data_IF_390208961432
#
_entry.id   IF_390208961432
#
_cell.length_a   1.000
_cell.length_b   1.000
_cell.length_c   1.000
_cell.angle_alpha   90.00
_cell.angle_beta   90.00
_cell.angle_gamma   90.00
#
_symmetry.space_group_name_H-M   'P 1'
#
loop_
_entity.id
_entity.type
_entity.pdbx_description
1 polymer ?
#
# COMPACT_ATOMS: atom_id res chain seq x y z
N UNK A 1 -40.94 -37.72 -13.79
CA UNK A 1 -40.97 -39.25 -13.81
C UNK A 1 -39.63 -39.83 -13.35
N UNK A 2 -39.45 -40.21 -12.17
CA UNK A 2 -38.25 -41.19 -12.37
C UNK A 2 -38.23 -42.50 -13.58
N UNK A 3 -37.12 -42.35 -14.25
CA UNK A 3 -37.02 -43.44 -14.50
C UNK A 3 -36.80 -44.72 -14.06
N UNK A 4 -37.94 -45.51 -13.29
CA UNK A 4 -37.55 -46.02 -12.71
C UNK A 4 -37.07 -47.54 -13.73
N UNK A 5 -35.73 -47.75 -13.01
CA UNK A 5 -34.63 -48.66 -13.29
C UNK A 5 -35.92 -50.16 -13.34
N UNK A 6 -36.21 -50.82 -14.10
CA UNK A 6 -37.74 -51.22 -14.16
C UNK A 6 -37.02 -53.05 -13.50
N UNK A 7 -36.92 -52.97 -12.32
CA UNK A 7 -36.71 -54.21 -11.36
C UNK A 7 -37.63 -55.12 -12.00
N UNK A 8 -37.32 -55.85 -12.56
CA UNK A 8 -37.88 -57.20 -12.97
C UNK A 8 -37.91 -58.37 -11.72
N UNK A 9 -39.37 -58.10 -11.16
CA UNK A 9 -40.05 -58.80 -9.92
C UNK A 9 -39.94 -60.07 -10.76
N UNK A 10 -40.85 -60.54 -11.78
CA UNK A 10 -41.14 -62.18 -11.85
C UNK A 10 -40.12 -62.34 -11.92
N UNK A 11 -38.77 -61.83 -12.71
CA UNK A 11 -37.33 -62.53 -12.54
C UNK A 11 -36.64 -62.76 -11.64
N UNK A 12 -36.76 -62.01 -10.69
CA UNK A 12 -36.48 -62.05 -9.51
C UNK A 12 -36.73 -63.35 -8.53
N UNK A 13 -38.22 -63.27 -8.34
CA UNK A 13 -39.58 -64.23 -8.09
C UNK A 13 -39.19 -65.88 -8.58
N UNK A 14 -38.57 -65.71 -9.71
CA UNK A 14 -38.08 -66.92 -10.75
C UNK A 14 -37.02 -67.56 -10.09
N UNK A 15 -35.84 -66.67 -9.81
CA UNK A 15 -34.36 -67.06 -9.45
C UNK A 15 -34.92 -67.64 -7.91
N UNK A 16 -35.33 -66.85 -7.23
CA UNK A 16 -35.80 -67.23 -6.14
C UNK A 16 -36.95 -68.65 -5.73
N UNK A 17 -37.37 -68.65 -6.73
CA UNK A 17 -38.08 -70.36 -6.69
C UNK A 17 -36.98 -71.43 -6.94
N UNK A 18 -35.81 -70.88 -8.22
CA UNK A 18 -35.22 -71.71 -8.40
C UNK A 18 -33.81 -72.11 -7.21
N UNK A 19 -33.98 -71.26 -6.52
CA UNK A 19 -32.79 -71.62 -5.11
C UNK A 19 -33.66 -72.45 -4.11
N UNK A 20 -34.81 -72.69 -4.36
CA UNK A 20 -36.17 -73.31 -2.97
C UNK A 20 -37.08 -72.26 -2.56
N UNK A 21 -37.16 -71.79 -2.53
CA UNK A 21 -38.21 -70.58 -2.10
C UNK A 21 -39.88 -71.20 -2.65
N UNK A 22 -40.30 -71.40 -1.86
CA UNK A 22 -41.86 -71.65 -2.01
C UNK A 22 -42.48 -70.14 -2.89
N UNK A 23 -43.52 -70.67 -3.77
CA UNK A 23 -43.85 -69.64 -4.96
C UNK A 23 -44.37 -68.61 -4.44
N UNK A 24 -45.23 -68.51 -3.19
CA UNK A 24 -45.52 -67.16 -2.45
C UNK A 24 -44.22 -66.78 -1.75
N UNK A 25 -43.76 -67.00 -1.28
CA UNK A 25 -42.52 -65.75 -0.50
C UNK A 25 -41.65 -65.88 -1.38
N UNK A 26 -41.14 -66.12 -2.89
CA UNK A 26 -40.54 -65.89 -3.91
C UNK A 26 -41.17 -64.51 -4.02
N UNK A 27 -42.70 -64.68 -4.29
CA UNK A 27 -43.47 -63.37 -4.94
C UNK A 27 -43.52 -62.29 -3.84
N UNK A 28 -43.66 -62.64 -2.83
CA UNK A 28 -43.31 -61.40 -1.51
C UNK A 28 -42.05 -60.98 -1.23
N UNK A 29 -40.92 -62.07 -1.22
CA UNK A 29 -39.72 -60.78 -1.14
C UNK A 29 -39.39 -60.17 -2.31
N UNK A 30 -39.48 -60.53 -3.74
CA UNK A 30 -39.47 -59.49 -5.13
C UNK A 30 -40.07 -58.45 -5.37
N UNK A 31 -41.77 -58.63 -4.41
CA UNK A 31 -42.26 -56.93 -4.28
C UNK A 31 -41.87 -56.12 -3.39
N UNK A 32 -41.30 -57.01 -2.15
CA UNK A 32 -40.97 -55.99 -1.13
C UNK A 32 -39.54 -55.38 -1.52
N UNK A 33 -38.90 -56.09 -1.88
CA UNK A 33 -37.87 -55.34 -2.70
C UNK A 33 -37.63 -54.58 -3.80
N UNK A 34 -39.19 -54.26 -4.91
CA UNK A 34 -39.19 -53.81 -5.62
C UNK A 34 -39.90 -52.21 -5.31
N UNK A 35 -40.52 -52.10 -3.73
CA UNK A 35 -41.31 -51.28 -3.55
C UNK A 35 -40.34 -50.52 -2.68
N UNK A 36 -39.07 -51.42 -1.85
CA UNK A 36 -37.84 -50.88 -1.40
C UNK A 36 -36.84 -49.88 -2.67
N UNK A 37 -36.68 -50.33 -3.67
CA UNK A 37 -36.58 -49.52 -4.86
C UNK A 37 -37.17 -48.49 -4.93
N UNK A 38 -38.38 -48.48 -4.91
CA UNK A 38 -39.27 -47.52 -5.61
C UNK A 38 -39.76 -46.03 -4.43
N UNK A 39 -39.14 -46.67 -3.26
CA UNK A 39 -39.13 -45.55 -2.49
C UNK A 39 -37.86 -44.70 -2.21
N UNK A 40 -36.44 -45.75 -2.48
CA UNK A 40 -35.18 -45.28 -2.78
C UNK A 40 -35.34 -43.79 -3.78
N UNK A 41 -35.34 -42.24 -3.18
CA UNK A 41 -34.30 -41.23 -3.61
C UNK A 41 -33.23 -41.74 -4.18
N UNK A 42 -32.89 -41.87 -5.45
CA UNK A 42 -31.69 -42.14 -5.78
C UNK A 42 -30.99 -40.68 -6.94
N UNK A 43 -30.09 -40.30 -7.13
CA UNK A 43 -30.41 -39.31 -8.02
C UNK A 43 -29.90 -39.66 -9.61
N UNK A 44 -30.70 -39.22 -10.27
CA UNK A 44 -30.59 -39.60 -11.69
C UNK A 44 -29.60 -39.01 -12.38
N UNK A 45 -29.52 -39.43 -13.46
CA UNK A 45 -28.18 -38.91 -14.49
C UNK A 45 -28.38 -37.57 -14.49
N UNK A 46 -30.03 -37.30 -15.11
CA UNK A 46 -30.62 -35.82 -15.10
C UNK A 46 -29.65 -34.84 -14.34
N UNK A 47 -30.51 -35.18 -13.18
CA UNK A 47 -29.97 -34.67 -11.52
C UNK A 47 -28.16 -34.38 -12.03
N UNK A 48 -27.28 -35.37 -11.93
CA UNK A 48 -25.80 -35.42 -12.14
C UNK A 48 -25.65 -34.20 -13.16
N UNK A 49 -26.34 -34.27 -14.58
CA UNK A 49 -25.58 -33.26 -15.89
C UNK A 49 -26.53 -32.13 -15.14
N UNK A 50 -27.72 -32.22 -14.27
CA UNK A 50 -28.01 -30.41 -14.03
C UNK A 50 -26.58 -29.76 -13.09
N UNK A 51 -26.49 -30.67 -12.03
CA UNK A 51 -25.74 -30.31 -11.59
C UNK A 51 -24.15 -30.21 -12.21
N UNK A 52 -23.55 -30.91 -12.99
CA UNK A 52 -22.90 -30.59 -14.10
C UNK A 52 -22.40 -29.59 -14.82
N UNK A 53 -23.43 -29.45 -15.53
CA UNK A 53 -23.81 -27.69 -16.52
C UNK A 53 -23.76 -26.57 -15.23
N UNK A 54 -24.57 -26.51 -14.29
CA UNK A 54 -24.27 -25.81 -13.24
C UNK A 54 -23.11 -25.40 -12.55
N UNK A 55 -22.34 -26.39 -12.58
CA UNK A 55 -20.92 -25.83 -11.77
C UNK A 55 -19.83 -25.67 -13.00
N UNK A 56 -19.77 -25.91 -14.22
CA UNK A 56 -19.28 -25.28 -15.31
C UNK A 56 -19.75 -24.31 -15.36
N UNK A 57 -20.84 -23.79 -15.45
CA UNK A 57 -21.36 -22.44 -15.56
C UNK A 57 -20.75 -21.40 -14.14
N UNK A 58 -20.38 -21.81 -13.21
CA UNK A 58 -20.46 -21.52 -11.90
C UNK A 58 -18.88 -21.53 -12.24
N UNK A 59 -17.97 -21.81 -12.72
CA UNK A 59 -16.60 -21.88 -12.99
C UNK A 59 -16.57 -21.08 -13.64
N UNK A 60 -16.93 -21.00 -15.28
CA UNK A 60 -16.61 -19.68 -16.03
C UNK A 60 -16.94 -18.30 -15.16
N UNK A 61 -18.56 -18.38 -14.63
CA UNK A 61 -18.41 -16.94 -13.90
C UNK A 61 -17.81 -16.74 -13.02
N UNK A 62 -16.90 -17.42 -12.46
CA UNK A 62 -15.31 -17.31 -11.22
C UNK A 62 -14.35 -17.13 -12.29
N UNK A 63 -14.39 -17.47 -13.06
CA UNK A 63 -12.79 -17.38 -13.84
C UNK A 63 -12.60 -16.17 -14.85
N UNK A 64 -14.41 -15.48 -15.13
CA UNK A 64 -14.35 -14.30 -15.73
C UNK A 64 -14.08 -12.96 -14.78
N UNK A 65 -14.66 -13.34 -13.17
CA UNK A 65 -14.94 -12.52 -12.56
C UNK A 65 -13.39 -12.08 -12.11
N UNK A 66 -12.62 -12.98 -11.90
CA UNK A 66 -11.10 -13.53 -11.14
C UNK A 66 -10.31 -12.58 -12.92
N UNK A 67 -10.52 -12.70 -13.96
CA UNK A 67 -9.72 -11.98 -14.62
C UNK A 67 -9.95 -10.60 -14.92
N UNK A 68 -11.31 -9.97 -14.71
CA UNK A 68 -11.79 -8.64 -14.56
C UNK A 68 -11.09 -7.97 -13.44
N UNK A 69 -11.06 -8.68 -12.05
CA UNK A 69 -10.72 -8.47 -11.03
C UNK A 69 -8.95 -8.25 -11.27
N UNK A 70 -8.24 -8.94 -11.53
CA UNK A 70 -6.59 -9.15 -11.82
C UNK A 70 -6.23 -8.06 -13.33
N UNK A 71 -7.35 -7.85 -14.06
CA UNK A 71 -7.24 -6.35 -14.99
C UNK A 71 -7.52 -4.90 -14.03
N UNK A 72 -8.35 -5.19 -13.22
CA UNK A 72 -8.76 -3.89 -12.51
C UNK A 72 -7.61 -3.36 -11.45
N UNK A 73 -6.63 -4.58 -10.76
CA UNK A 73 -5.75 -4.40 -10.17
C UNK A 73 -4.83 -3.72 -10.96
N UNK A 74 -4.43 -4.81 -12.18
CA UNK A 74 -3.01 -4.13 -13.22
C UNK A 74 -3.33 -2.95 -13.63
N UNK A 75 -4.48 -2.21 -13.86
CA UNK A 75 -4.90 -0.78 -14.25
C UNK A 75 -4.77 0.00 -13.20
N UNK A 76 -4.85 -0.20 -11.47
CA UNK A 76 -4.53 0.61 -10.52
C UNK A 76 -3.46 0.42 -10.29
N UNK A 77 -2.64 -0.39 -10.38
CA UNK A 77 -0.90 -0.31 -10.18
C UNK A 77 -0.38 0.38 -11.13
N UNK A 78 -1.10 0.30 -12.21
CA UNK A 78 -0.10 1.14 -13.17
C UNK A 78 -0.53 2.86 -12.95
N UNK A 79 -1.76 3.02 -12.63
CA UNK A 79 -2.16 4.70 -12.12
C UNK A 79 -1.09 5.26 -11.22
N UNK A 80 -1.14 3.71 -10.12
CA UNK A 80 -0.15 3.97 -9.13
C UNK A 80 1.28 4.99 -9.54
N UNK A 81 1.66 3.95 -10.41
CA UNK A 81 3.30 3.85 -11.08
C UNK A 81 3.05 5.41 -11.41
N UNK A 82 2.34 5.65 -12.27
CA UNK A 82 2.21 6.89 -12.94
C UNK A 82 1.84 8.02 -11.78
N UNK A 83 1.31 7.81 -10.91
CA UNK A 83 1.41 9.14 -9.91
C UNK A 83 2.63 9.62 -9.47
N UNK A 84 3.07 8.24 -8.93
CA UNK A 84 4.51 8.00 -8.37
C UNK A 84 5.76 8.77 -9.10
N UNK A 85 5.45 8.46 -10.53
CA UNK A 85 6.65 9.29 -11.26
C UNK A 85 6.38 10.92 -11.45
N UNK A 86 4.76 11.33 -11.29
CA UNK A 86 4.72 12.71 -11.28
C UNK A 86 5.10 13.30 -9.71
N UNK A 87 4.81 12.43 -8.94
CA UNK A 87 5.55 12.84 -7.48
C UNK A 87 6.73 13.25 -7.19
N UNK A 88 7.23 12.03 -7.63
CA UNK A 88 9.17 12.25 -8.07
C UNK A 88 9.65 13.48 -8.45
N UNK A 89 8.87 13.89 -9.79
CA UNK A 89 9.59 14.70 -10.50
C UNK A 89 9.10 16.12 -10.23
N UNK A 90 8.14 15.91 -9.28
CA UNK A 90 8.03 17.62 -8.62
C UNK A 90 8.56 17.45 -6.96
N UNK A 91 8.88 16.46 -6.38
CA UNK A 91 9.45 16.61 -5.19
C UNK A 91 10.92 16.98 -5.74
N UNK A 92 11.15 16.57 -6.47
CA UNK A 92 13.02 17.18 -7.14
C UNK A 92 13.00 18.29 -7.50
N UNK A 93 11.97 18.71 -7.86
CA UNK A 93 11.70 20.52 -8.62
C UNK A 93 11.44 21.19 -7.59
N UNK A 94 10.61 20.55 -6.26
CA UNK A 94 10.75 21.34 -4.90
C UNK A 94 12.30 21.60 -4.25
N UNK A 95 12.55 20.70 -4.39
CA UNK A 95 13.63 20.63 -3.29
C UNK A 95 14.93 21.39 -4.47
N UNK A 96 15.10 21.71 -5.36
CA UNK A 96 15.91 22.14 -6.65
C UNK A 96 15.48 23.64 -6.13
N UNK A 97 14.36 24.20 -6.16
CA UNK A 97 13.28 25.27 -5.81
C UNK A 97 14.12 25.90 -4.30
N UNK A 98 13.86 25.27 -3.33
CA UNK A 98 14.58 25.10 -1.84
C UNK A 98 16.01 25.40 -1.44
N UNK A 99 16.42 24.80 -2.55
CA UNK A 99 17.91 24.75 -2.28
C UNK A 99 18.72 26.01 -2.99
N UNK A 100 18.14 26.71 -4.51
CA UNK A 100 18.44 28.01 -4.64
C UNK A 100 17.86 29.00 -3.48
N UNK A 101 16.94 28.74 -3.01
CA UNK A 101 16.02 29.78 -1.80
C UNK A 101 17.69 29.68 -0.78
N UNK A 102 17.54 28.37 -0.40
CA UNK A 102 18.92 28.37 0.95
C UNK A 102 20.26 29.22 0.35
N UNK A 103 20.34 28.97 -0.96
CA UNK A 103 21.72 29.77 -1.07
C UNK A 103 21.51 31.04 -1.12
N UNK A 104 20.47 31.70 -1.99
CA UNK A 104 20.38 33.07 -2.06
C UNK A 104 20.33 33.38 -0.29
N UNK A 105 19.51 33.14 0.37
CA UNK A 105 19.61 33.82 1.78
C UNK A 105 21.29 33.43 2.55
N UNK A 106 21.78 32.57 2.20
CA UNK A 106 23.28 31.85 2.84
C UNK A 106 24.27 33.21 2.02
N UNK A 107 23.72 33.44 1.08
CA UNK A 107 25.27 34.66 0.38
C UNK A 107 24.52 35.80 0.86
N UNK A 108 23.03 36.20 0.92
CA UNK A 108 23.03 37.61 1.57
C UNK A 108 23.03 37.93 3.18
N UNK A 109 23.07 37.24 3.91
CA UNK A 109 23.61 36.79 4.78
C UNK A 109 25.23 37.08 4.92
N UNK A 110 26.29 36.54 4.40
CA UNK A 110 27.52 36.70 4.18
C UNK A 110 27.75 37.88 3.53
N UNK A 111 27.10 38.77 2.64
CA UNK A 111 26.88 40.20 2.66
C UNK A 111 26.74 40.62 3.37
N UNK A 112 25.59 40.25 4.20
CA UNK A 112 25.38 41.30 5.46
C UNK A 112 26.26 41.61 6.50
N UNK A 113 27.02 40.32 7.21
CA UNK A 113 28.23 39.80 7.86
C UNK A 113 29.19 40.77 7.16
N UNK A 114 29.56 40.85 6.54
CA UNK A 114 30.72 41.61 5.73
C UNK A 114 30.63 43.05 5.52
N UNK A 115 29.78 43.69 5.68
CA UNK A 115 29.20 44.95 5.60
C UNK A 115 29.24 45.45 7.10
N UNK A 116 28.68 44.76 7.98
CA UNK A 116 29.11 44.88 9.64
C UNK A 116 30.31 44.57 10.09
N UNK A 117 31.16 43.73 9.90
CA UNK A 117 32.16 43.74 9.88
C UNK A 117 32.86 44.87 9.85
N UNK A 118 32.70 45.37 8.44
CA UNK A 118 33.48 46.75 8.13
C UNK A 118 33.19 47.86 8.84
N UNK A 119 31.39 47.90 9.02
CA UNK A 119 31.93 49.08 9.70
C UNK A 119 31.81 48.82 11.14
N UNK A 120 32.30 47.46 12.03
CA UNK A 120 33.03 47.36 13.16
C UNK A 120 33.82 47.94 13.51
N UNK A 121 35.07 47.56 12.55
CA UNK A 121 36.36 48.08 11.89
C UNK A 121 36.66 49.51 11.84
N UNK A 122 35.78 50.34 11.40
CA UNK A 122 35.82 51.50 11.31
C UNK A 122 35.22 52.15 12.62
N UNK A 123 34.39 51.78 13.29
CA UNK A 123 33.91 52.21 14.50
C UNK A 123 35.02 52.11 15.32
N UNK A 124 35.92 50.81 15.42
CA UNK A 124 36.96 50.55 16.42
C UNK A 124 37.87 51.24 15.56
N UNK A 125 38.98 51.67 14.57
CA UNK A 125 39.63 52.36 14.32
C UNK A 125 39.40 53.92 14.69
N UNK A 126 37.94 54.43 14.67
CA UNK A 126 37.71 55.73 15.25
C UNK A 126 37.75 55.63 16.87
N UNK A 127 37.37 55.03 17.36
CA UNK A 127 37.11 54.68 19.01
C UNK A 127 38.66 54.91 19.24
N UNK A 128 39.77 53.99 18.66
CA UNK A 128 41.07 53.60 19.12
C UNK A 128 41.84 55.12 18.70
N UNK A 129 41.36 55.16 18.12
CA UNK A 129 42.03 56.51 17.44
C UNK A 129 42.13 57.74 17.97
N UNK A 130 40.73 58.54 18.61
CA UNK A 130 40.45 59.09 19.67
C UNK A 130 40.96 58.72 20.66
N UNK A 131 41.44 57.73 21.43
CA UNK A 131 41.40 57.53 22.74
C UNK A 131 43.03 57.81 22.97
N UNK A 132 43.79 57.38 21.82
CA UNK A 132 45.23 57.50 21.71
C UNK A 132 45.39 59.10 21.95
N UNK A 133 44.91 60.09 21.17
CA UNK A 133 45.21 61.39 21.27
C UNK A 133 44.34 61.95 22.49
N UNK A 134 43.65 61.30 23.22
CA UNK A 134 43.17 61.89 24.77
C UNK A 134 44.23 61.07 25.41
N UNK A 135 45.20 60.10 25.17
CA UNK A 135 46.46 59.97 25.89
C UNK A 135 47.31 60.50 26.08
N UNK A 136 47.63 60.78 24.58
CA UNK A 136 48.80 61.82 24.34
C UNK A 136 48.55 63.13 24.98
N UNK A 137 47.20 63.23 24.85
CA UNK A 137 46.64 65.45 25.49
C UNK A 137 47.16 65.12 26.93
N UNK A 138 46.84 64.27 27.21
CA UNK A 138 46.89 64.25 28.88
C UNK A 138 47.90 64.11 29.78
N UNK A 139 49.07 63.01 28.64
CA UNK A 139 50.68 62.94 29.09
C UNK A 139 51.63 63.90 28.81
N UNK A 140 50.31 64.75 27.56
CA UNK A 140 51.71 66.22 27.28
C UNK A 140 51.61 67.46 28.60
N UNK A 141 49.81 67.04 28.99
CA UNK A 141 49.25 68.31 30.03
C UNK A 141 50.24 67.80 31.36
N UNK A 142 50.41 66.74 31.34
CA UNK A 142 51.32 65.85 33.03
C UNK A 142 52.52 66.78 32.91
N UNK A 143 53.00 66.14 31.65
CA UNK A 143 54.22 66.69 31.47
C UNK A 143 54.86 68.48 31.66
N UNK A 144 53.67 69.18 31.28
CA UNK A 144 54.23 70.52 30.84
C UNK A 144 53.64 70.92 32.15
N UNK A 145 53.05 70.36 33.33
CA UNK A 145 52.64 70.65 34.82
C UNK A 145 54.24 70.45 35.73
N UNK A 146 54.66 69.21 35.40
CA UNK A 146 55.49 68.94 36.26
C UNK A 146 56.86 69.80 35.98
N UNK A 147 57.28 70.04 34.91
CA UNK A 147 58.45 71.33 34.44
C UNK A 147 57.74 72.47 34.68
N UNK A 148 56.53 72.96 34.66
CA UNK A 148 56.26 74.04 35.60
C UNK A 148 56.69 74.46 37.15
N UNK A 149 55.90 73.23 37.86
CA UNK A 149 56.61 73.07 38.78
C UNK A 149 58.13 72.92 39.56
N UNK A 150 59.03 72.64 38.46
CA UNK A 150 60.27 72.40 38.65
C UNK A 150 61.09 73.58 38.27
N UNK A 151 60.14 74.80 38.08
CA UNK A 151 60.80 75.77 37.44
C UNK A 151 60.20 76.82 38.36
N UNK A 152 59.86 76.74 39.13
CA UNK A 152 59.43 77.56 40.64
C UNK A 152 60.24 77.19 41.67
#
# INVERSE_FOLDING_TARGET
>A
MALAVAFDTLKLARKLEAAGFEHQQAADVSEAMAEAFAIAEVATKADVRELELRLEAKIDRLAAANKADIDRLAAANKADTDRLAVDIERLAETTKAELREARAEAKAESTTIRSDMKAMELRMTIKLGLMLMALFATTIGAVAAIMRFMLH
#
